data_IF_661064654558
#
_entry.id   IF_661064654558
#
_cell.length_a   1.000
_cell.length_b   1.000
_cell.length_c   1.000
_cell.angle_alpha   90.00
_cell.angle_beta   90.00
_cell.angle_gamma   90.00
#
_symmetry.space_group_name_H-M   'P 1'
#
loop_
_entity.id
_entity.type
_entity.pdbx_description
1 polymer ?
#
# COMPACT_ATOMS: atom_id res chain seq x y z
N UNK A 1 -54.67 2.34 2.37
CA UNK A 1 -55.79 0.88 1.91
C UNK A 1 -56.68 1.15 2.93
N UNK A 2 -58.23 0.80 2.27
CA UNK A 2 -59.78 0.73 3.36
C UNK A 2 -60.04 -0.51 3.33
N UNK A 3 -59.39 -0.73 4.81
CA UNK A 3 -60.01 -1.78 5.46
C UNK A 3 -61.33 -2.74 5.69
N UNK A 4 -62.20 -3.19 5.47
CA UNK A 4 -63.86 -3.24 5.26
C UNK A 4 -64.28 -4.47 6.00
N UNK A 5 -63.41 -5.06 6.78
CA UNK A 5 -63.94 -6.56 7.19
C UNK A 5 -63.22 -6.66 8.69
N UNK A 6 -64.00 -6.51 9.79
CA UNK A 6 -63.09 -6.97 11.13
C UNK A 6 -62.02 -7.81 11.25
N UNK A 7 -60.94 -7.28 11.42
CA UNK A 7 -59.89 -8.71 11.67
C UNK A 7 -58.76 -8.40 11.47
N UNK A 8 -57.37 -8.95 12.28
CA UNK A 8 -56.08 -8.53 12.37
C UNK A 8 -55.98 -8.73 10.77
N UNK A 9 -54.77 -7.71 10.04
CA UNK A 9 -54.27 -7.94 9.07
C UNK A 9 -52.56 -7.28 9.08
N UNK A 10 -52.21 -8.01 9.16
CA UNK A 10 -50.34 -8.06 9.14
C UNK A 10 -50.09 -7.35 7.94
N UNK A 11 -49.53 -6.00 7.65
CA UNK A 11 -48.65 -5.52 6.60
C UNK A 11 -47.22 -5.48 6.86
N UNK A 12 -46.23 -6.33 5.92
CA UNK A 12 -44.92 -5.87 6.19
C UNK A 12 -44.67 -4.82 5.34
N UNK A 13 -44.34 -3.90 5.86
CA UNK A 13 -43.82 -2.70 5.41
C UNK A 13 -42.38 -2.81 6.03
N UNK A 14 -41.61 -2.96 4.34
CA UNK A 14 -40.25 -3.55 3.94
C UNK A 14 -39.58 -1.89 4.35
N UNK A 15 -39.23 -1.53 5.26
CA UNK A 15 -38.22 -0.69 5.61
C UNK A 15 -36.88 -1.47 5.59
N UNK A 16 -36.64 -1.89 4.33
CA UNK A 16 -34.98 -1.99 4.40
C UNK A 16 -34.38 -0.76 4.79
N UNK A 17 -33.01 -0.61 5.60
CA UNK A 17 -32.24 0.65 5.52
C UNK A 17 -32.05 0.82 4.07
N UNK A 18 -31.81 2.49 3.95
CA UNK A 18 -31.07 2.90 2.93
C UNK A 18 -29.99 1.74 3.12
N UNK A 19 -29.41 1.21 2.12
CA UNK A 19 -28.04 0.57 1.58
C UNK A 19 -27.26 1.72 1.82
N UNK A 20 -26.26 1.70 2.59
CA UNK A 20 -25.28 2.08 3.26
C UNK A 20 -23.83 2.04 2.15
N UNK A 21 -23.84 3.22 0.97
CA UNK A 21 -22.96 3.01 -0.14
C UNK A 21 -21.53 2.95 0.75
N UNK A 22 -20.87 1.91 1.15
CA UNK A 22 -19.55 1.53 1.82
C UNK A 22 -18.30 2.01 1.23
N UNK A 23 -18.61 3.45 1.40
CA UNK A 23 -17.16 4.12 1.31
C UNK A 23 -16.18 3.48 2.01
N UNK A 24 -14.96 3.57 0.85
CA UNK A 24 -14.04 2.95 1.98
C UNK A 24 -13.35 4.35 3.27
N UNK A 25 -13.15 3.80 3.90
CA UNK A 25 -12.65 4.79 5.16
C UNK A 25 -11.15 4.53 5.43
N UNK A 26 -10.66 3.90 4.64
CA UNK A 26 -9.24 3.73 4.54
C UNK A 26 -8.22 3.44 3.50
N UNK A 27 -8.29 4.50 2.86
CA UNK A 27 -7.76 4.55 1.45
C UNK A 27 -6.12 4.68 1.47
N UNK A 28 -4.93 3.91 1.81
CA UNK A 28 -4.03 4.19 1.92
C UNK A 28 -2.76 4.82 0.71
N UNK A 29 -2.11 5.52 1.33
CA UNK A 29 -1.22 6.22 0.74
C UNK A 29 0.37 5.40 0.98
N UNK A 30 1.16 4.95 -0.16
CA UNK A 30 1.91 3.98 -0.05
C UNK A 30 3.46 4.79 -0.63
N UNK A 31 4.49 5.21 0.15
CA UNK A 31 5.64 6.13 -0.53
C UNK A 31 6.51 5.43 -0.20
N UNK A 32 7.76 5.55 -1.59
CA UNK A 32 8.71 4.62 -1.16
C UNK A 32 9.65 4.67 -2.80
N UNK A 33 10.75 4.24 -2.83
CA UNK A 33 11.44 3.83 -4.17
C UNK A 33 10.32 2.60 -4.96
N UNK A 34 10.60 2.77 -6.72
CA UNK A 34 10.35 2.33 -7.50
C UNK A 34 11.16 1.63 -8.57
N UNK A 35 11.22 0.79 -9.10
CA UNK A 35 11.89 0.35 -10.28
C UNK A 35 11.62 1.30 -11.46
N UNK A 36 10.84 1.55 -11.71
CA UNK A 36 10.59 2.87 -12.81
C UNK A 36 9.88 3.58 -11.86
N UNK A 37 10.70 4.81 -11.97
CA UNK A 37 10.13 6.36 -12.07
C UNK A 37 9.46 6.98 -12.30
N UNK A 38 8.41 7.12 -11.66
CA UNK A 38 7.21 7.98 -12.08
C UNK A 38 7.29 9.29 -11.93
N UNK A 39 8.09 10.28 -12.33
CA UNK A 39 7.97 12.19 -11.91
C UNK A 39 6.14 12.09 -12.06
N UNK A 40 5.56 11.24 -12.60
CA UNK A 40 3.81 11.39 -12.31
C UNK A 40 3.81 12.22 -10.77
N UNK A 41 2.49 12.45 -10.36
CA UNK A 41 1.79 12.77 -9.41
C UNK A 41 1.34 10.90 -8.39
N UNK A 42 1.04 11.62 -7.49
CA UNK A 42 0.54 10.14 -6.81
C UNK A 42 -0.70 9.12 -7.73
N UNK A 43 -0.07 8.35 -8.10
CA UNK A 43 -1.14 7.52 -8.85
C UNK A 43 -1.92 6.53 -7.82
N UNK A 44 -3.31 6.48 -8.27
CA UNK A 44 -4.26 5.72 -7.53
C UNK A 44 -4.53 4.60 -8.37
N UNK A 45 -3.92 2.98 -7.77
CA UNK A 45 -4.20 1.82 -8.15
C UNK A 45 -4.90 1.00 -7.85
N UNK A 46 -5.51 0.00 -8.34
CA UNK A 46 -6.79 -0.78 -7.73
C UNK A 46 -6.28 -2.44 -7.29
N UNK A 47 -4.80 -2.80 -7.95
CA UNK A 47 -4.38 -4.29 -8.00
C UNK A 47 -2.99 -4.09 -8.45
N UNK A 48 -2.22 -5.06 -7.75
CA UNK A 48 -0.49 -5.13 -7.98
C UNK A 48 -0.49 -5.23 -9.41
N UNK A 49 -1.22 -5.43 -10.55
CA UNK A 49 -1.11 -5.82 -11.56
C UNK A 49 -0.75 -4.22 -11.87
N UNK A 50 -1.83 -3.40 -11.84
CA UNK A 50 -1.55 -1.86 -12.14
C UNK A 50 -0.30 -1.27 -11.59
N UNK A 51 0.02 -1.53 -10.36
CA UNK A 51 1.24 -1.10 -9.85
C UNK A 51 2.69 -1.35 -10.65
N UNK A 52 2.71 -3.17 -11.21
CA UNK A 52 3.60 -3.35 -11.59
C UNK A 52 3.63 -2.87 -13.39
N UNK A 53 2.70 -2.42 -13.65
CA UNK A 53 2.84 -1.71 -15.35
C UNK A 53 3.10 -0.30 -15.14
N UNK A 54 3.02 0.36 -13.99
CA UNK A 54 3.04 1.35 -13.98
C UNK A 54 4.73 1.78 -13.06
N UNK A 55 5.67 1.20 -11.95
CA UNK A 55 6.79 1.40 -11.20
C UNK A 55 6.94 -0.04 -11.66
N UNK A 56 6.86 -0.86 -12.32
CA UNK A 56 7.35 -2.13 -12.29
C UNK A 56 7.42 -3.48 -11.05
N UNK A 57 8.61 -3.76 -10.83
CA UNK A 57 8.55 -4.99 -10.00
C UNK A 57 9.68 -4.55 -9.08
N UNK A 58 9.69 -5.66 -7.82
CA UNK A 58 10.57 -5.78 -6.77
C UNK A 58 12.34 -5.54 -6.95
N UNK A 59 12.93 -4.79 -6.80
CA UNK A 59 14.55 -4.91 -6.97
C UNK A 59 15.18 -6.05 -6.71
N UNK A 60 15.46 -6.46 -7.43
CA UNK A 60 16.25 -8.24 -7.22
C UNK A 60 17.13 -8.26 -6.46
N UNK A 61 17.22 -9.31 -5.75
CA UNK A 61 18.02 -9.54 -4.63
C UNK A 61 19.48 -10.78 -5.75
N UNK A 62 20.46 -10.01 -5.85
CA UNK A 62 21.93 -10.78 -6.35
C UNK A 62 22.62 -11.24 -5.99
N UNK A 63 22.71 -11.06 -4.46
CA UNK A 63 23.58 -10.99 -3.59
C UNK A 63 23.21 -12.81 -2.67
N UNK A 64 22.23 -13.06 -2.86
CA UNK A 64 21.75 -14.48 -2.11
C UNK A 64 23.02 -15.49 -2.68
N UNK A 65 23.19 -16.05 -1.56
CA UNK A 65 24.60 -17.86 -1.90
C UNK A 65 23.56 -18.39 -0.86
N UNK A 66 24.00 -19.76 -2.15
CA UNK A 66 23.34 -21.05 -1.45
C UNK A 66 24.84 -21.46 -1.51
N UNK A 67 24.96 -22.87 0.01
CA UNK A 67 25.87 -23.38 0.16
C UNK A 67 25.41 -24.70 0.77
N UNK A 68 25.78 -25.65 -0.21
CA UNK A 68 25.29 -27.05 0.48
C UNK A 68 27.01 -27.97 0.89
N UNK A 69 26.89 -28.07 1.94
CA UNK A 69 27.72 -29.24 2.61
C UNK A 69 27.16 -29.93 3.55
N UNK A 70 27.75 -31.53 3.04
CA UNK A 70 27.54 -32.46 3.78
C UNK A 70 25.78 -32.88 4.20
N UNK A 71 24.92 -32.60 3.73
CA UNK A 71 23.31 -32.98 3.94
C UNK A 71 23.00 -31.75 4.90
N UNK A 72 23.84 -30.33 4.34
CA UNK A 72 23.38 -29.28 5.21
C UNK A 72 23.16 -28.24 4.18
N UNK A 73 21.92 -27.53 4.28
CA UNK A 73 21.62 -26.14 2.93
C UNK A 73 21.72 -24.97 4.07
N UNK A 74 22.59 -24.00 3.86
CA UNK A 74 23.12 -22.53 3.98
C UNK A 74 22.51 -22.12 3.06
N UNK A 75 21.82 -20.93 4.04
CA UNK A 75 21.63 -19.43 2.92
C UNK A 75 21.99 -18.23 3.53
N UNK A 76 22.51 -17.51 2.82
CA UNK A 76 23.04 -16.12 3.00
C UNK A 76 22.61 -15.37 2.43
N UNK A 77 22.38 -14.02 2.43
CA UNK A 77 22.52 -12.70 1.52
C UNK A 77 23.57 -11.84 2.59
N UNK A 78 24.40 -11.09 2.14
CA UNK A 78 25.20 -10.34 2.60
C UNK A 78 24.33 -9.24 2.82
N UNK A 79 23.95 -8.66 1.54
CA UNK A 79 23.61 -7.13 1.32
C UNK A 79 21.83 -7.29 0.84
N UNK A 80 20.90 -7.59 1.49
CA UNK A 80 19.62 -7.47 1.28
C UNK A 80 19.56 -6.25 0.69
N UNK A 81 18.21 -5.86 -0.35
CA UNK A 81 18.09 -4.92 -0.82
C UNK A 81 16.86 -3.95 0.45
N UNK A 82 17.33 -2.83 0.45
CA UNK A 82 16.32 -2.22 1.65
C UNK A 82 15.06 -1.56 1.07
N UNK A 83 14.58 -2.40 -0.61
CA UNK A 83 13.40 -1.81 -0.91
C UNK A 83 12.40 -2.92 -0.87
N UNK A 84 11.60 -2.64 0.09
CA UNK A 84 10.42 -3.14 0.56
C UNK A 84 9.28 -2.96 0.01
N UNK A 85 8.96 -1.97 -1.06
CA UNK A 85 7.58 -1.54 -1.16
C UNK A 85 6.65 -2.11 -2.10
N UNK A 86 7.13 -2.95 -2.89
CA UNK A 86 6.87 -4.08 -3.72
C UNK A 86 6.22 -5.13 -3.16
N UNK A 87 7.26 -5.66 -1.94
CA UNK A 87 6.24 -6.67 -0.94
C UNK A 87 5.32 -6.26 0.07
N UNK A 88 5.36 -4.78 0.55
CA UNK A 88 4.49 -4.01 1.09
C UNK A 88 3.20 -4.78 0.68
N UNK A 89 2.85 -4.25 -1.00
CA UNK A 89 2.07 -4.16 -1.59
C UNK A 89 1.69 -5.07 -2.06
N UNK A 90 2.24 -6.23 -2.31
CA UNK A 90 1.91 -7.14 -2.61
C UNK A 90 1.13 -8.07 -1.23
N UNK A 91 2.20 -7.84 -0.26
CA UNK A 91 0.89 -8.52 1.53
C UNK A 91 -0.38 -8.05 1.38
N UNK A 92 -0.25 -6.44 1.18
CA UNK A 92 -1.68 -5.33 1.36
C UNK A 92 -2.85 -6.25 0.64
N UNK A 93 -2.58 -6.25 -0.92
CA UNK A 93 -3.44 -6.82 -1.58
C UNK A 93 -3.43 -8.62 -1.42
N UNK A 94 -2.58 -9.06 -0.73
CA UNK A 94 -3.00 -10.50 -0.51
C UNK A 94 -3.69 -10.36 1.05
N UNK A 95 -3.90 -9.42 1.39
CA UNK A 95 -4.48 -9.42 2.69
C UNK A 95 -6.59 -8.60 2.43
N UNK A 96 -6.66 -8.99 0.93
CA UNK A 96 -7.92 -7.87 0.56
C UNK A 96 -7.67 -6.61 0.84
N UNK A 97 -6.50 -6.02 0.82
CA UNK A 97 -6.06 -4.48 0.81
C UNK A 97 -7.29 -3.82 -0.44
N UNK A 98 -7.72 -3.06 -0.96
CA UNK A 98 -8.41 -2.14 -1.96
C UNK A 98 -7.80 -1.24 -2.49
N UNK A 99 -7.94 -0.21 -3.15
CA UNK A 99 -7.69 0.69 -3.58
C UNK A 99 -6.53 1.56 -2.81
N UNK A 100 -5.41 1.93 -3.47
CA UNK A 100 -4.59 2.99 -2.69
C UNK A 100 -3.78 3.89 -3.72
N UNK A 101 -3.27 4.32 -3.09
CA UNK A 101 -2.29 5.62 -4.08
C UNK A 101 -0.63 5.07 -3.60
N UNK A 102 0.04 5.34 -4.92
CA UNK A 102 1.28 4.93 -5.04
C UNK A 102 1.85 6.95 -5.29
N UNK A 103 3.06 6.51 -4.39
CA UNK A 103 4.19 7.94 -4.35
C UNK A 103 5.87 7.61 -4.81
N UNK A 104 6.25 7.16 -5.96
CA UNK A 104 7.45 7.40 -6.30
C UNK A 104 8.35 7.89 -5.79
N UNK A 105 9.67 8.00 -4.77
CA UNK A 105 10.69 8.35 -3.98
C UNK A 105 11.69 8.27 -5.28
N UNK A 106 11.46 8.10 -6.27
CA UNK A 106 12.61 7.40 -7.43
C UNK A 106 12.99 6.46 -7.68
N UNK A 107 14.23 6.05 -7.95
CA UNK A 107 14.29 4.46 -8.12
C UNK A 107 15.40 3.80 -7.25
N UNK A 108 15.15 2.69 -7.27
CA UNK A 108 16.01 1.67 -6.43
C UNK A 108 17.40 2.30 -5.80
N UNK A 109 17.41 2.66 -4.75
CA UNK A 109 18.60 3.13 -4.47
C UNK A 109 18.31 3.00 -2.08
N UNK A 110 19.48 2.92 -1.82
CA UNK A 110 19.52 2.98 0.14
C UNK A 110 18.66 4.29 0.30
N UNK A 111 17.35 4.10 1.36
CA UNK A 111 16.51 4.95 1.35
C UNK A 111 16.92 6.16 1.98
N UNK A 112 16.50 7.47 1.43
CA UNK A 112 16.98 8.99 2.29
C UNK A 112 15.50 9.67 3.00
N UNK A 113 15.72 9.90 3.94
CA UNK A 113 14.85 10.72 4.34
C UNK A 113 14.37 11.64 3.45
N UNK A 114 15.00 12.65 2.95
CA UNK A 114 14.89 14.41 2.50
C UNK A 114 14.23 13.74 1.16
N UNK A 115 14.47 12.59 0.28
CA UNK A 115 13.41 12.23 -0.82
C UNK A 115 12.28 11.56 -0.51
N UNK A 116 11.97 10.76 0.54
CA UNK A 116 10.91 10.39 1.33
C UNK A 116 10.04 11.80 1.68
N UNK A 117 10.59 12.51 2.32
CA UNK A 117 9.60 13.89 2.16
C UNK A 117 9.25 14.73 0.93
N UNK A 118 10.12 14.92 0.27
CA UNK A 118 9.95 15.37 -0.91
C UNK A 118 8.52 14.42 -1.62
N UNK A 119 8.75 13.34 -1.67
CA UNK A 119 7.80 12.45 -2.03
C UNK A 119 6.74 12.57 -0.95
N UNK A 120 6.48 12.72 0.00
CA UNK A 120 5.28 12.60 1.02
C UNK A 120 4.69 13.98 0.19
N UNK A 121 5.21 15.38 0.41
CA UNK A 121 4.22 16.20 -0.10
C UNK A 121 4.82 16.78 -1.30
N UNK A 122 4.45 15.45 -2.18
CA UNK A 122 3.43 15.06 -3.51
C UNK A 122 2.45 14.98 -3.40
N UNK A 123 2.04 14.00 -2.38
CA UNK A 123 0.92 13.41 -1.79
C UNK A 123 0.10 14.54 -1.30
N UNK A 124 0.27 15.82 -0.89
CA UNK A 124 -0.47 16.74 -0.07
C UNK A 124 -1.32 17.46 -1.26
N UNK A 125 -1.32 17.04 -2.58
CA UNK A 125 -2.95 17.30 -3.39
C UNK A 125 -3.94 16.54 -3.46
N UNK A 126 -3.94 15.61 -3.17
CA UNK A 126 -4.87 14.59 -2.86
C UNK A 126 -5.50 14.80 -1.59
N UNK A 127 -6.66 14.54 -1.59
CA UNK A 127 -7.76 14.73 -0.25
C UNK A 127 -8.13 13.40 -0.10
N UNK A 128 -7.99 12.25 -0.80
CA UNK A 128 -8.26 11.01 -0.69
C UNK A 128 -7.64 9.96 0.40
N UNK A 129 -6.21 9.88 0.50
CA UNK A 129 -5.30 9.77 1.03
C UNK A 129 -5.97 9.58 2.92
N UNK A 130 -6.69 8.24 3.09
CA UNK A 130 -6.48 8.67 4.78
C UNK A 130 -5.24 8.04 5.82
N UNK A 131 -4.95 7.13 5.45
CA UNK A 131 -3.53 6.70 5.92
C UNK A 131 -2.47 6.50 5.56
N UNK A 132 -1.09 7.08 5.70
CA UNK A 132 0.19 6.93 4.73
C UNK A 132 1.01 6.07 5.38
N UNK A 133 1.75 5.04 4.86
CA UNK A 133 2.50 4.01 5.03
C UNK A 133 3.76 4.50 3.83
N UNK A 134 4.80 4.13 4.79
CA UNK A 134 5.94 4.35 4.08
C UNK A 134 7.22 2.98 4.49
N UNK A 135 7.15 2.27 3.74
CA UNK A 135 7.82 0.58 4.43
C UNK A 135 9.05 0.89 4.47
N UNK A 136 9.41 1.43 3.74
CA UNK A 136 11.32 1.53 3.83
C UNK A 136 11.87 2.48 5.23
N UNK A 137 10.73 3.43 5.32
CA UNK A 137 11.40 4.17 6.62
C UNK A 137 11.82 3.54 7.56
N UNK A 138 11.63 2.59 7.87
CA UNK A 138 12.48 0.82 8.94
C UNK A 138 13.84 1.05 8.63
N UNK A 139 14.02 1.56 7.73
CA UNK A 139 15.96 0.87 7.05
C UNK A 139 16.79 2.13 6.89
N UNK A 140 16.21 3.56 7.26
CA UNK A 140 16.35 4.87 7.73
C UNK A 140 18.16 4.53 8.44
N UNK A 141 19.34 5.33 7.85
CA UNK A 141 20.17 4.98 8.91
C UNK A 141 20.17 5.98 10.33
N UNK A 142 19.61 6.50 10.61
CA UNK A 142 19.11 7.57 11.72
C UNK A 142 17.45 7.52 12.39
N UNK A 143 17.86 7.50 13.88
CA UNK A 143 16.45 7.15 14.82
C UNK A 143 15.91 8.62 14.75
N UNK A 144 16.32 9.52 14.52
CA UNK A 144 15.56 11.06 14.60
C UNK A 144 15.03 11.46 13.22
N UNK A 145 15.52 10.52 12.29
CA UNK A 145 14.99 11.07 10.67
C UNK A 145 13.74 10.07 10.42
N UNK A 146 13.08 9.37 11.26
CA UNK A 146 11.90 8.98 11.60
C UNK A 146 10.67 9.22 12.29
N UNK A 147 10.50 9.73 13.28
CA UNK A 147 9.71 10.31 14.04
C UNK A 147 10.33 12.01 13.94
N UNK A 148 11.12 12.51 13.25
CA UNK A 148 10.55 14.42 13.18
C UNK A 148 10.26 14.80 11.95
N UNK A 149 9.36 14.14 11.25
CA UNK A 149 8.60 15.05 10.41
C UNK A 149 7.21 14.73 10.31
N UNK A 150 6.20 13.54 11.23
CA UNK A 150 5.11 14.02 10.53
C UNK A 150 4.53 14.82 12.19
#
# INVERSE_FOLDING_TARGET
>A
MNYRTPGTYVEEISKFPPSVAQVQTAIPAFIGYTELDSEIAPVRITSLLEYEASFGKANPETTIQVTVDSGTIAVSNATPKKNNMYYALQMYFANGGGPCYIVSAGTYKDPVASELVVALKKLEKEDEPTLLVIPEATLLNSTDEVYAQV
#
